data_IF_399864455228
#
_entry.id   IF_399864455228
#
_cell.length_a   1.000
_cell.length_b   1.000
_cell.length_c   1.000
_cell.angle_alpha   90.00
_cell.angle_beta   90.00
_cell.angle_gamma   90.00
#
_symmetry.space_group_name_H-M   'P 1'
#
loop_
_entity.id
_entity.type
_entity.pdbx_description
1 polymer ?
#
# COMPACT_ATOMS: atom_id res chain seq x y z
N UNK A 1 33.03 81.56 -39.31
CA UNK A 1 32.56 80.54 -39.69
C UNK A 1 32.34 79.59 -38.86
N UNK A 2 31.42 79.27 -37.53
CA UNK A 2 31.28 78.23 -36.68
C UNK A 2 30.44 76.96 -37.34
N UNK A 3 30.70 76.16 -37.56
CA UNK A 3 30.45 74.78 -38.26
C UNK A 3 29.72 74.21 -36.38
N UNK A 4 28.32 73.92 -35.97
CA UNK A 4 28.25 73.46 -35.15
C UNK A 4 28.06 71.97 -35.15
N UNK A 5 28.54 70.67 -35.31
CA UNK A 5 28.04 69.35 -34.91
C UNK A 5 27.12 69.16 -34.46
N UNK A 6 26.28 68.51 -34.91
CA UNK A 6 24.92 67.46 -34.43
C UNK A 6 25.04 66.36 -33.98
N UNK A 7 25.65 65.94 -32.99
CA UNK A 7 25.81 64.78 -32.33
C UNK A 7 24.58 64.46 -31.98
N UNK A 8 24.11 62.81 -33.28
CA UNK A 8 22.84 62.08 -32.99
C UNK A 8 22.94 61.39 -31.76
N UNK A 9 22.78 61.58 -30.85
CA UNK A 9 22.41 60.67 -29.30
C UNK A 9 21.55 59.54 -30.12
N UNK A 10 22.09 58.34 -30.73
CA UNK A 10 21.19 57.04 -30.76
C UNK A 10 20.33 56.51 -29.59
N UNK A 11 19.35 56.42 -29.88
CA UNK A 11 18.60 56.31 -28.51
C UNK A 11 17.89 55.14 -28.79
N UNK A 12 19.11 53.85 -28.59
CA UNK A 12 19.15 52.76 -29.02
C UNK A 12 17.82 52.23 -28.05
N UNK A 13 17.09 51.56 -28.51
CA UNK A 13 15.90 51.13 -27.89
C UNK A 13 15.65 50.75 -26.56
N UNK A 14 14.84 51.30 -25.71
CA UNK A 14 14.48 50.54 -24.35
C UNK A 14 13.18 49.57 -25.22
N UNK A 15 13.04 48.66 -25.97
CA UNK A 15 12.10 47.99 -26.35
C UNK A 15 12.55 46.96 -25.65
N UNK A 16 12.93 47.05 -24.01
CA UNK A 16 12.76 45.95 -23.45
C UNK A 16 11.63 45.80 -22.46
N UNK A 17 10.72 44.66 -22.92
CA UNK A 17 9.90 43.76 -22.64
C UNK A 17 8.73 44.64 -21.46
N UNK A 18 7.80 44.15 -22.51
CA UNK A 18 6.45 44.63 -21.88
C UNK A 18 6.38 44.18 -20.23
N UNK A 19 5.83 44.84 -19.65
CA UNK A 19 6.29 44.55 -18.17
C UNK A 19 4.90 43.29 -17.92
N UNK A 20 3.58 42.66 -18.53
CA UNK A 20 2.98 42.12 -18.76
C UNK A 20 3.60 40.60 -18.90
N UNK A 21 5.05 40.71 -19.87
CA UNK A 21 5.08 39.00 -20.23
C UNK A 21 6.09 39.04 -18.87
N UNK A 22 6.82 39.28 -18.33
CA UNK A 22 8.12 39.41 -17.30
C UNK A 22 7.12 38.96 -16.12
N UNK A 23 6.09 39.50 -15.85
CA UNK A 23 4.73 39.49 -14.33
C UNK A 23 4.36 37.82 -15.02
N UNK A 24 3.61 37.74 -16.24
CA UNK A 24 3.54 36.22 -16.76
C UNK A 24 4.86 34.89 -16.50
N UNK A 25 5.89 35.20 -16.95
CA UNK A 25 6.77 34.50 -16.92
C UNK A 25 7.42 34.05 -15.23
N UNK A 26 7.23 35.28 -14.53
CA UNK A 26 7.24 35.22 -12.70
C UNK A 26 6.41 34.02 -12.39
N UNK A 27 5.06 34.55 -12.75
CA UNK A 27 3.59 33.18 -12.22
C UNK A 27 3.87 32.16 -12.48
N UNK A 28 4.46 31.83 -13.71
CA UNK A 28 4.61 30.46 -14.27
C UNK A 28 5.85 29.87 -13.66
N UNK A 29 6.44 30.49 -13.64
CA UNK A 29 7.83 30.19 -12.73
C UNK A 29 7.51 29.76 -11.51
N UNK A 30 6.88 30.57 -10.98
CA UNK A 30 6.13 29.77 -9.08
C UNK A 30 5.19 28.80 -9.47
N UNK A 31 4.12 29.07 -10.35
CA UNK A 31 3.31 27.68 -10.48
C UNK A 31 3.82 26.56 -10.74
N UNK A 32 4.42 26.59 -11.97
CA UNK A 32 4.87 25.16 -12.33
C UNK A 32 5.44 24.17 -11.28
N UNK A 33 6.43 24.17 -10.42
CA UNK A 33 6.86 23.91 -9.50
C UNK A 33 5.78 22.93 -8.81
N UNK A 34 5.18 24.06 -8.09
CA UNK A 34 3.93 23.45 -7.16
C UNK A 34 2.73 22.29 -8.14
N UNK A 35 2.55 22.61 -9.44
CA UNK A 35 1.56 21.59 -10.74
C UNK A 35 2.57 20.90 -10.62
N UNK A 36 3.84 20.64 -10.98
CA UNK A 36 4.51 19.62 -10.95
C UNK A 36 4.48 18.29 -9.79
N UNK A 37 4.37 19.01 -8.28
CA UNK A 37 4.76 18.56 -7.24
C UNK A 37 2.40 17.42 -6.89
N UNK A 38 1.59 18.43 -7.58
CA UNK A 38 0.40 17.75 -7.58
C UNK A 38 0.61 16.76 -8.46
N UNK A 39 1.11 16.59 -9.45
CA UNK A 39 1.15 15.54 -10.77
C UNK A 39 1.81 14.61 -9.95
N UNK A 40 3.02 14.81 -9.24
CA UNK A 40 3.60 13.63 -9.18
C UNK A 40 2.83 12.87 -7.51
N UNK A 41 1.83 13.41 -6.90
CA UNK A 41 1.58 12.83 -5.82
C UNK A 41 0.28 12.19 -6.32
N UNK A 42 -0.59 13.04 -7.61
CA UNK A 42 -1.52 11.80 -8.20
C UNK A 42 -1.50 10.49 -8.76
N UNK A 43 0.34 10.52 -9.08
CA UNK A 43 0.54 9.37 -9.91
C UNK A 43 0.95 8.33 -8.39
N UNK A 44 1.48 9.05 -7.47
CA UNK A 44 1.92 8.01 -6.53
C UNK A 44 0.85 7.60 -5.47
N UNK A 45 -0.05 8.12 -5.29
CA UNK A 45 -1.77 8.09 -4.58
C UNK A 45 -2.89 7.32 -5.59
N UNK A 46 -2.51 6.90 -6.92
CA UNK A 46 -2.90 6.42 -8.08
C UNK A 46 -2.25 5.08 -7.96
N UNK A 47 -1.34 5.06 -7.89
CA UNK A 47 0.07 3.69 -7.17
C UNK A 47 -0.04 2.76 -6.03
N UNK A 48 -0.47 3.56 -5.50
CA UNK A 48 -1.05 2.96 -3.86
C UNK A 48 -2.39 2.59 -3.54
N UNK A 49 -2.80 3.14 -4.43
CA UNK A 49 -4.72 2.76 -4.43
C UNK A 49 -4.99 1.56 -5.64
N UNK A 50 -4.03 1.57 -6.61
CA UNK A 50 -3.54 -0.13 -6.89
C UNK A 50 -3.62 -0.91 -6.55
N UNK A 51 -2.28 -0.78 -5.96
CA UNK A 51 -1.81 -1.86 -4.73
C UNK A 51 -2.72 -2.15 -3.85
N UNK A 52 -3.44 -1.69 -3.02
CA UNK A 52 -4.16 -2.06 -2.68
C UNK A 52 -5.22 -3.08 -2.90
N UNK A 53 -5.84 -2.17 -4.09
CA UNK A 53 -6.38 -2.85 -4.99
C UNK A 53 -6.58 -4.81 -4.77
N UNK A 54 -5.15 -4.57 -5.68
CA UNK A 54 -4.57 -6.06 -6.20
C UNK A 54 -4.11 -6.60 -4.67
N UNK A 55 -3.95 -5.99 -3.25
CA UNK A 55 -3.58 -6.59 -2.03
C UNK A 55 -5.45 -7.06 -1.62
N UNK A 56 -6.45 -6.00 -1.96
CA UNK A 56 -7.98 -6.59 -1.86
C UNK A 56 -8.73 -8.15 -2.56
N UNK A 57 -8.53 -8.20 -3.27
CA UNK A 57 -8.38 -9.05 -3.66
C UNK A 57 -7.74 -10.52 -3.91
N UNK A 58 -6.36 -10.03 -3.80
CA UNK A 58 -5.83 -11.56 -3.53
C UNK A 58 -6.00 -12.36 -1.78
N UNK A 59 -6.28 -11.08 -0.87
CA UNK A 59 -6.81 -11.38 0.49
C UNK A 59 -7.93 -12.06 0.09
N UNK A 60 -8.97 -11.88 -0.47
CA UNK A 60 -10.21 -12.08 -0.43
C UNK A 60 -10.53 -13.86 -0.86
N UNK A 61 -9.15 -13.89 -2.65
CA UNK A 61 -9.12 -15.06 -2.96
C UNK A 61 -8.65 -16.40 -1.96
N UNK A 62 -7.61 -15.61 -1.48
CA UNK A 62 -6.55 -16.26 -0.40
C UNK A 62 -7.87 -17.17 1.18
N UNK A 63 -8.21 -15.94 1.12
CA UNK A 63 -9.74 -16.44 2.49
C UNK A 63 -10.67 -17.61 1.84
N UNK A 64 -11.19 -17.22 0.26
CA UNK A 64 -12.11 -18.61 -0.19
C UNK A 64 -11.31 -19.62 -0.15
N UNK A 65 -10.16 -19.77 -0.71
CA UNK A 65 -9.78 -21.42 -0.39
C UNK A 65 -9.51 -21.50 0.55
N UNK A 66 -8.60 -20.60 1.20
CA UNK A 66 -8.91 -21.11 2.93
C UNK A 66 -9.92 -21.57 3.34
N UNK A 67 -11.19 -21.18 3.45
CA UNK A 67 -12.36 -21.42 4.34
C UNK A 67 -13.31 -22.45 3.49
N UNK A 68 -12.84 -22.65 2.53
CA UNK A 68 -13.15 -23.53 1.36
C UNK A 68 -13.00 -24.90 2.13
N UNK A 69 -11.41 -25.61 2.29
CA UNK A 69 -10.92 -26.37 2.85
C UNK A 69 -11.67 -26.64 4.40
N UNK A 70 -11.54 -28.50 4.40
CA UNK A 70 -12.30 -29.25 5.94
C UNK A 70 -11.66 -28.33 6.86
N UNK A 71 -12.48 -27.85 8.24
CA UNK A 71 -11.44 -27.54 9.39
C UNK A 71 -11.11 -28.31 10.28
N UNK A 72 -11.40 -29.47 9.24
CA UNK A 72 -10.83 -31.03 10.45
C UNK A 72 -9.17 -30.37 9.95
N UNK A 73 -8.40 -30.29 8.67
CA UNK A 73 -7.08 -29.66 8.74
C UNK A 73 -6.76 -29.13 9.95
N UNK A 74 -7.01 -28.42 10.70
CA UNK A 74 -6.55 -27.61 12.02
C UNK A 74 -6.55 -28.32 12.82
N UNK A 75 -7.64 -29.43 12.79
CA UNK A 75 -7.66 -30.11 14.33
C UNK A 75 -6.31 -31.32 15.14
N UNK A 76 -5.90 -31.04 13.66
CA UNK A 76 -4.55 -32.26 14.16
C UNK A 76 -3.42 -30.98 13.97
N UNK A 77 -2.72 -30.51 14.67
CA UNK A 77 -1.54 -29.23 14.88
C UNK A 77 -0.27 -29.75 14.81
N UNK A 78 -0.16 -31.42 15.21
CA UNK A 78 1.01 -31.90 15.17
C UNK A 78 1.62 -32.04 14.21
N UNK A 79 0.76 -32.34 12.84
CA UNK A 79 1.61 -32.46 11.62
C UNK A 79 2.06 -31.56 10.50
N UNK A 80 2.40 -30.43 11.30
CA UNK A 80 2.93 -29.50 10.23
C UNK A 80 1.96 -28.09 10.01
N UNK A 81 1.96 -27.60 8.94
CA UNK A 81 1.60 -26.63 8.59
C UNK A 81 0.31 -26.93 7.38
N UNK A 82 -0.98 -26.81 8.04
CA UNK A 82 -2.25 -27.26 7.49
C UNK A 82 -2.75 -27.09 5.90
N UNK A 83 -2.91 -28.18 5.02
CA UNK A 83 -3.16 -28.04 3.55
C UNK A 83 -4.09 -26.90 3.33
N UNK A 84 -5.23 -26.01 3.92
CA UNK A 84 -5.54 -24.91 3.62
C UNK A 84 -4.89 -23.42 3.66
N UNK A 85 -3.69 -23.82 4.92
CA UNK A 85 -2.46 -22.44 4.89
C UNK A 85 -1.73 -22.31 3.80
N UNK A 86 -1.11 -23.64 3.41
CA UNK A 86 -0.69 -23.92 2.00
C UNK A 86 -1.01 -23.29 0.72
N UNK A 87 -1.95 -23.35 0.54
CA UNK A 87 -3.01 -23.33 -0.38
C UNK A 87 -3.29 -21.83 -0.62
N UNK A 88 -3.50 -21.11 0.65
CA UNK A 88 -3.87 -19.71 0.78
C UNK A 88 -2.90 -19.46 0.78
N UNK A 89 -1.35 -19.73 1.03
CA UNK A 89 -0.04 -19.21 0.57
C UNK A 89 0.20 -19.01 -0.97
N UNK A 90 0.04 -20.44 -1.55
CA UNK A 90 0.09 -20.55 -2.70
C UNK A 90 -1.02 -19.38 -3.80
N UNK A 91 -1.50 -19.27 -3.55
CA UNK A 91 -2.88 -18.25 -4.39
C UNK A 91 -2.32 -17.05 -4.13
N UNK A 92 -1.37 -16.20 -2.67
CA UNK A 92 -1.70 -15.01 -2.60
C UNK A 92 0.38 -15.01 -3.64
N UNK A 93 1.16 -15.77 -3.90
CA UNK A 93 2.35 -15.94 -3.80
C UNK A 93 2.25 -15.88 -5.48
N UNK A 94 1.17 -17.07 -6.18
CA UNK A 94 0.82 -16.92 -7.49
C UNK A 94 0.65 -15.14 -8.00
N UNK A 95 -1.25 -14.84 -7.33
CA UNK A 95 -1.38 -13.57 -7.74
C UNK A 95 -0.35 -12.40 -7.16
N UNK A 96 0.53 -12.65 -6.54
CA UNK A 96 1.48 -11.94 -6.46
C UNK A 96 2.71 -11.07 -7.63
N UNK A 97 2.77 -12.61 -8.15
CA UNK A 97 3.74 -13.12 -9.18
C UNK A 97 3.10 -12.85 -10.63
N UNK A 98 2.00 -12.67 -10.93
CA UNK A 98 1.22 -12.96 -11.94
C UNK A 98 0.97 -11.01 -12.15
N UNK A 99 0.46 -10.20 -11.03
CA UNK A 99 0.34 -9.03 -10.98
C UNK A 99 1.89 -8.69 -10.96
N UNK A 100 2.75 -9.05 -11.27
CA UNK A 100 4.08 -8.46 -11.41
C UNK A 100 4.29 -7.01 -9.66
N UNK A 101 4.22 -7.93 -8.60
CA UNK A 101 4.31 -7.51 -7.41
C UNK A 101 5.75 -8.53 -7.22
N UNK A 102 6.91 -8.20 -6.39
CA UNK A 102 7.56 -9.08 -5.75
C UNK A 102 7.06 -10.03 -5.01
N UNK A 103 7.03 -11.33 -4.81
CA UNK A 103 7.05 -12.13 -3.82
C UNK A 103 7.71 -11.81 -2.16
N UNK A 104 8.70 -11.28 -2.69
CA UNK A 104 9.79 -11.19 -1.31
C UNK A 104 10.49 -12.67 -0.82
N UNK A 105 9.72 -13.43 -1.33
CA UNK A 105 10.38 -14.75 -1.25
C UNK A 105 9.80 -15.73 -0.62
N UNK A 106 8.43 -15.25 -0.23
CA UNK A 106 7.08 -15.55 0.39
C UNK A 106 7.44 -16.62 0.36
N UNK A 107 7.19 -17.56 -1.10
CA UNK A 107 6.96 -19.10 -0.63
C UNK A 107 7.97 -19.91 -0.18
N UNK A 108 8.98 -19.38 0.05
CA UNK A 108 10.34 -20.16 1.38
C UNK A 108 9.90 -19.81 1.90
N UNK A 109 9.36 -19.38 3.32
CA UNK A 109 9.38 -18.74 4.33
C UNK A 109 8.35 -19.54 5.16
N UNK A 110 9.20 -19.84 6.48
CA UNK A 110 8.17 -20.80 7.02
C UNK A 110 7.54 -19.90 8.20
N UNK A 111 6.01 -20.12 8.40
CA UNK A 111 5.26 -19.60 9.09
C UNK A 111 5.38 -19.43 10.49
N UNK A 112 5.28 -18.71 11.74
CA UNK A 112 5.36 -18.63 12.85
C UNK A 112 3.62 -19.05 13.34
N UNK A 113 3.84 -19.94 14.53
CA UNK A 113 2.37 -20.56 14.63
C UNK A 113 1.94 -19.77 16.19
N UNK A 114 0.67 -19.57 16.37
CA UNK A 114 0.17 -19.35 17.28
C UNK A 114 -1.33 -19.99 17.59
N UNK A 115 -1.55 -20.63 18.07
CA UNK A 115 -3.16 -21.39 18.09
C UNK A 115 -3.40 -21.93 16.65
N UNK A 116 -4.62 -21.29 16.30
CA UNK A 116 -4.98 -21.46 15.04
C UNK A 116 -4.96 -20.28 13.63
N UNK A 117 -3.34 -19.44 14.04
CA UNK A 117 -2.68 -18.38 13.07
C UNK A 117 -1.39 -18.92 12.64
N UNK A 118 -1.35 -18.26 11.60
CA UNK A 118 -0.17 -18.36 10.54
C UNK A 118 0.34 -17.79 10.44
N UNK A 119 1.39 -17.26 11.15
CA UNK A 119 2.08 -15.53 10.32
C UNK A 119 3.71 -15.36 9.52
N UNK A 120 3.57 -15.35 8.35
CA UNK A 120 4.98 -15.39 7.32
C UNK A 120 5.38 -13.89 7.58
N UNK A 121 6.62 -13.63 7.71
CA UNK A 121 7.15 -12.17 7.89
C UNK A 121 7.96 -12.49 7.29
N UNK A 122 8.42 -11.04 6.42
CA UNK A 122 9.49 -10.51 5.52
C UNK A 122 9.31 -9.40 5.77
N UNK A 123 10.69 -9.30 6.71
CA UNK A 123 11.20 -7.53 6.89
C UNK A 123 11.49 -7.01 5.59
N UNK A 124 10.98 -5.49 5.58
CA UNK A 124 11.27 -4.92 4.23
C UNK A 124 12.83 -4.90 4.21
N UNK A 125 13.38 -5.11 3.15
CA UNK A 125 14.50 -5.00 3.00
C UNK A 125 14.87 -4.46 1.22
N UNK A 126 15.96 -3.74 0.78
CA UNK A 126 15.96 -3.69 -0.26
C UNK A 126 15.69 -1.94 -0.77
N UNK A 127 16.29 -1.35 -1.77
CA UNK A 127 15.32 -0.34 -2.39
C UNK A 127 15.10 -0.39 -4.19
N UNK A 128 13.76 -0.71 -4.19
CA UNK A 128 12.51 0.01 -3.51
C UNK A 128 12.27 -1.48 -2.31
N UNK A 129 11.96 -1.13 -0.62
CA UNK A 129 11.64 -1.97 0.06
C UNK A 129 11.15 -3.19 -0.46
N UNK A 130 11.40 -4.60 0.11
CA UNK A 130 10.42 -5.92 -0.54
C UNK A 130 10.37 -6.06 0.68
N UNK A 131 8.89 -5.87 1.53
CA UNK A 131 8.62 -6.74 2.57
C UNK A 131 7.15 -7.03 2.42
N UNK A 132 6.84 -8.45 3.34
CA UNK A 132 5.42 -8.71 3.48
C UNK A 132 4.92 -9.80 4.43
N UNK A 133 4.15 -9.17 5.69
CA UNK A 133 3.12 -9.82 6.24
C UNK A 133 2.17 -10.57 5.70
N UNK A 134 1.95 -11.90 6.03
CA UNK A 134 0.72 -12.43 5.58
C UNK A 134 0.23 -13.18 6.98
N UNK A 135 -1.13 -12.82 7.56
CA UNK A 135 -1.20 -13.59 8.60
C UNK A 135 -3.05 -14.27 8.12
N UNK A 136 -2.87 -15.57 8.40
CA UNK A 136 -4.31 -16.58 8.25
C UNK A 136 -4.62 -17.02 9.29
N UNK A 137 -5.78 -16.87 9.84
CA UNK A 137 -6.29 -16.82 11.10
C UNK A 137 -7.21 -17.98 10.32
N UNK A 138 -7.74 -19.33 11.03
CA UNK A 138 -8.31 -20.26 10.44
C UNK A 138 -9.91 -20.47 11.19
N UNK A 139 -9.81 -19.92 12.49
CA UNK A 139 -10.44 -19.91 14.23
C UNK A 139 -10.71 -18.54 14.06
N UNK A 140 -10.93 -17.63 12.99
CA UNK A 140 -11.39 -16.26 13.07
C UNK A 140 -12.70 -16.35 13.85
N UNK A 141 -13.24 -15.92 14.79
CA UNK A 141 -14.49 -15.80 15.52
C UNK A 141 -15.53 -13.91 15.02
N UNK A 142 -16.61 -14.48 14.22
CA UNK A 142 -17.42 -13.23 14.29
C UNK A 142 -17.80 -13.12 15.76
N UNK A 143 -18.05 -11.87 16.11
CA UNK A 143 -19.11 -11.18 17.02
C UNK A 143 -20.35 -11.31 16.55
N UNK A 144 -21.65 -11.48 16.20
CA UNK A 144 -22.61 -11.72 15.54
C UNK A 144 -23.31 -9.96 15.87
N UNK A 145 -22.61 -9.11 17.19
CA UNK A 145 -23.37 -8.23 17.68
C UNK A 145 -22.21 -7.03 17.95
N UNK A 146 -21.00 -7.24 17.79
CA UNK A 146 -20.08 -6.13 17.33
C UNK A 146 -19.89 -5.27 16.67
N UNK A 147 -20.24 -3.89 17.32
CA UNK A 147 -20.63 -2.45 16.55
C UNK A 147 -18.75 -2.44 16.37
N UNK A 148 -17.97 -2.64 16.97
CA UNK A 148 -16.47 -2.41 16.55
C UNK A 148 -15.87 -3.11 15.66
N UNK A 149 -15.66 -3.08 14.02
CA UNK A 149 -15.17 -3.62 13.14
C UNK A 149 -13.58 -4.45 14.05
N UNK A 150 -13.56 -5.46 13.43
CA UNK A 150 -12.06 -6.41 14.31
C UNK A 150 -10.87 -5.93 13.47
N UNK A 151 -9.87 -5.38 14.38
CA UNK A 151 -8.73 -5.20 14.26
C UNK A 151 -8.14 -5.76 12.77
N UNK A 152 -8.54 -4.78 11.28
CA UNK A 152 -8.53 -5.40 10.16
C UNK A 152 -6.98 -5.79 10.05
N UNK A 153 -5.79 -5.57 10.65
CA UNK A 153 -4.63 -6.14 10.39
C UNK A 153 -3.95 -7.49 10.86
N UNK A 154 -4.61 -7.15 11.90
CA UNK A 154 -3.63 -8.66 12.47
C UNK A 154 -4.46 -9.84 12.72
N UNK A 155 -5.97 -9.83 12.18
CA UNK A 155 -6.74 -10.76 11.76
C UNK A 155 -6.94 -11.63 13.54
N UNK A 156 -7.22 -10.80 14.21
CA UNK A 156 -7.32 -11.25 16.05
C UNK A 156 -8.81 -11.40 16.17
N UNK A 157 -9.15 -12.43 16.32
CA UNK A 157 -10.76 -13.05 17.30
C UNK A 157 -10.83 -12.03 18.10
N UNK A 158 -11.93 -11.70 18.16
CA UNK A 158 -12.56 -11.00 19.26
C UNK A 158 -13.53 -12.10 20.30
N UNK A 159 -13.34 -11.96 21.56
CA UNK A 159 -13.66 -12.89 22.30
C UNK A 159 -14.73 -13.13 21.86
N UNK A 160 -15.85 -14.11 21.92
CA UNK A 160 -17.60 -14.80 21.92
C UNK A 160 -17.97 -13.90 23.40
N UNK A 161 -18.95 -12.94 23.06
CA UNK A 161 -19.87 -12.83 23.98
C UNK A 161 -20.66 -14.18 24.25
N UNK A 162 -21.50 -13.82 25.05
CA UNK A 162 -22.37 -15.14 25.42
C UNK A 162 -23.12 -15.97 23.93
N UNK A 163 -23.04 -15.13 22.96
CA UNK A 163 -24.28 -15.34 21.97
C UNK A 163 -23.27 -16.23 20.77
N UNK A 164 -24.14 -16.90 19.94
CA UNK A 164 -23.31 -17.80 18.94
C UNK A 164 -22.51 -17.26 17.98
N UNK A 165 -21.06 -17.42 18.05
CA UNK A 165 -20.25 -16.58 17.49
C UNK A 165 -19.93 -18.03 15.26
N UNK A 166 -19.81 -17.27 14.36
CA UNK A 166 -19.52 -17.77 13.51
C UNK A 166 -18.01 -18.17 13.44
N UNK A 167 -17.76 -18.54 12.70
CA UNK A 167 -15.78 -19.04 12.74
C UNK A 167 -15.61 -19.17 11.28
N UNK A 168 -14.38 -18.63 10.78
CA UNK A 168 -14.50 -18.03 9.27
C UNK A 168 -12.86 -18.23 9.27
N UNK A 169 -12.53 -18.09 8.27
CA UNK A 169 -10.78 -17.92 8.20
C UNK A 169 -10.57 -16.42 7.44
N UNK A 170 -9.63 -15.60 8.60
CA UNK A 170 -9.23 -14.12 8.21
C UNK A 170 -8.01 -14.55 7.24
N UNK A 171 -7.62 -13.52 6.31
CA UNK A 171 -6.75 -13.34 5.81
C UNK A 171 -5.95 -11.50 5.76
N UNK A 172 -4.88 -11.67 5.96
CA UNK A 172 -4.50 -10.11 6.21
C UNK A 172 -3.00 -10.03 5.08
N UNK A 173 -2.90 -9.12 4.33
CA UNK A 173 -1.55 -9.17 3.62
C UNK A 173 -1.48 -7.58 3.63
N UNK A 174 0.23 -7.33 4.66
CA UNK A 174 0.70 -6.55 4.86
C UNK A 174 2.02 -6.28 3.67
N UNK A 175 1.67 -5.10 2.69
CA UNK A 175 2.96 -5.14 1.56
C UNK A 175 3.66 -3.72 1.87
N UNK A 176 5.23 -3.87 2.20
CA UNK A 176 5.84 -2.28 2.06
C UNK A 176 5.70 -1.49 0.99
N UNK A 177 5.76 -0.36 1.03
CA UNK A 177 5.41 0.44 0.13
C UNK A 177 6.76 1.69 0.48
N UNK A 178 7.10 2.24 -0.65
CA UNK A 178 7.87 3.53 -0.78
C UNK A 178 6.94 4.37 -1.34
N UNK A 179 6.83 5.91 -0.39
CA UNK A 179 5.97 6.88 -1.50
C UNK A 179 7.49 7.76 -2.08
N UNK A 180 7.15 7.96 -3.34
CA UNK A 180 8.26 8.14 -4.41
C UNK A 180 7.73 9.84 -3.84
N UNK A 181 6.73 10.60 -3.48
CA UNK A 181 6.75 11.66 -3.44
C UNK A 181 6.92 11.71 -1.81
N UNK A 182 7.39 11.28 -0.70
CA UNK A 182 7.73 11.65 0.61
C UNK A 182 9.15 11.87 0.53
N UNK A 183 10.47 11.88 -0.14
CA UNK A 183 10.80 12.62 -1.07
C UNK A 183 11.34 14.18 -0.83
N UNK A 184 9.48 14.49 -1.59
CA UNK A 184 9.26 15.30 -1.98
C UNK A 184 8.94 16.65 -1.06
N UNK A 185 8.36 15.90 -0.38
CA UNK A 185 7.35 16.36 1.09
C UNK A 185 8.62 16.58 1.92
N UNK A 186 9.55 15.79 2.16
CA UNK A 186 10.26 16.31 3.40
C UNK A 186 11.28 17.68 3.18
N UNK A 187 11.46 17.90 1.68
CA UNK A 187 11.70 19.42 1.41
C UNK A 187 11.00 20.83 1.87
N UNK A 188 9.96 20.32 2.46
CA UNK A 188 8.55 21.01 2.88
C UNK A 188 8.60 21.03 4.41
N UNK A 189 9.56 20.52 4.95
CA UNK A 189 10.18 20.23 6.61
C UNK A 189 8.74 19.38 7.58
N UNK A 190 7.88 18.88 6.38
CA UNK A 190 6.86 18.17 7.23
C UNK A 190 7.26 16.91 7.10
N UNK A 191 7.62 16.20 8.45
CA UNK A 191 7.90 14.67 9.07
C UNK A 191 6.96 13.81 9.00
N UNK A 192 5.76 14.69 8.77
CA UNK A 192 5.09 13.42 8.46
C UNK A 192 5.05 11.71 7.90
N UNK A 193 5.07 10.98 9.33
CA UNK A 193 5.51 9.62 8.66
C UNK A 193 4.39 9.13 7.76
N UNK A 194 4.37 9.25 5.98
CA UNK A 194 3.69 9.20 5.44
C UNK A 194 3.63 6.60 5.98
N UNK A 195 2.16 6.05 5.60
CA UNK A 195 2.50 4.85 6.07
C UNK A 195 3.08 4.17 5.32
N UNK A 196 4.28 3.27 5.78
CA UNK A 196 5.31 2.31 5.26
C UNK A 196 4.99 1.39 4.64
N UNK A 197 3.10 0.75 4.67
CA UNK A 197 2.90 -0.72 4.50
C UNK A 197 1.35 -0.15 4.29
N UNK A 198 1.08 -0.54 2.99
CA UNK A 198 -0.05 -0.86 2.58
C UNK A 198 -0.73 -2.47 3.24
N UNK A 199 -1.86 -2.47 3.42
CA UNK A 199 -2.62 -3.87 4.03
C UNK A 199 -4.06 -3.88 3.54
N UNK A 200 -4.30 -5.16 3.35
CA UNK A 200 -5.22 -5.83 2.55
C UNK A 200 -6.35 -6.95 4.00
N UNK A 201 -7.43 -7.00 4.62
CA UNK A 201 -8.05 -8.08 5.01
C UNK A 201 -8.91 -8.41 4.36
N UNK A 202 -9.34 -9.81 4.78
CA UNK A 202 -10.83 -10.14 4.07
C UNK A 202 -11.13 -11.85 5.08
N UNK A 203 -12.35 -12.07 5.21
CA UNK A 203 -12.51 -12.68 5.83
C UNK A 203 -13.81 -14.04 4.93
N UNK A 204 -13.85 -14.71 4.95
CA UNK A 204 -14.79 -16.01 4.38
C UNK A 204 -15.48 -17.01 5.38
N UNK A 205 -16.43 -17.33 5.79
CA UNK A 205 -17.10 -18.12 6.70
C UNK A 205 -16.62 -19.90 6.34
N UNK A 206 -16.00 -20.82 6.75
CA UNK A 206 -15.44 -22.06 6.99
C UNK A 206 -16.56 -22.44 6.49
N UNK A 207 -16.37 -22.95 5.11
CA UNK A 207 -17.35 -24.70 4.60
C UNK A 207 -17.20 -25.46 5.58
N UNK A 208 -18.59 -26.35 6.19
CA UNK A 208 -18.14 -27.16 7.00
C UNK A 208 -18.44 -28.79 6.09
#
# INVERSE_FOLDING_TARGET
>A
MIRAAYVRTCSLGRQLVRPDRAAQLVEFAVSLPLLVLFVVGIFDFSAAFTLKQKLTNVARDAARVAAADPSADVGNLSSGVPSSVIDSLKVVDSYLTANRLNDCGLSTKTPTRSGVTWTYTIAPTGTPPCGITLIINRGYVFPVTSTTPPDARTCLSQTPGSQTALVGTCVSVQYAYAWKFARVASLFGRNDSLPTEIFAVAVALNEN
#
